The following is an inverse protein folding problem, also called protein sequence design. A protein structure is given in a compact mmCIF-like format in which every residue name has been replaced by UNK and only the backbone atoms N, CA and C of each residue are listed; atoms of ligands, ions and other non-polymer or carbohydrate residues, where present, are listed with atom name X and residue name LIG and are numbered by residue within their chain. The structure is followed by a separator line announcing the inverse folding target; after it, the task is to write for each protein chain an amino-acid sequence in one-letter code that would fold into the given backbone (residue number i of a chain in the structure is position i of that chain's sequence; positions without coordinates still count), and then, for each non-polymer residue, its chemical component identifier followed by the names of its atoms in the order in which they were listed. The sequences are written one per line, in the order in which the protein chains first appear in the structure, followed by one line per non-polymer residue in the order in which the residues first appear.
data_IF_078133337084
#
_entry.id   IF_078133337084
#
_cell.length_a   1.000
_cell.length_b   1.000
_cell.length_c   1.000
_cell.angle_alpha   90.00
_cell.angle_beta   90.00
_cell.angle_gamma   90.00
#
_symmetry.space_group_name_H-M   'P 1'
#
loop_
_entity.id
_entity.type
_entity.pdbx_description
1 polymer ?
#
# COMPACT_ATOMS: atom_id res chain seq x y z
N UNK A 1 -16.49 37.21 -3.28
CA UNK A 1 -16.19 36.06 -1.99
C UNK A 1 -15.95 34.71 -2.51
N UNK A 2 -14.34 34.42 -2.47
CA UNK A 2 -13.82 33.43 -3.34
C UNK A 2 -14.33 31.84 -2.58
N UNK A 3 -15.36 31.15 -2.39
CA UNK A 3 -15.16 30.14 -1.71
C UNK A 3 -14.34 29.24 -2.64
N UNK A 4 -12.96 29.19 -1.23
CA UNK A 4 -12.02 28.63 -1.80
C UNK A 4 -12.06 27.27 -0.97
N UNK A 5 -12.95 26.00 -1.58
CA UNK A 5 -13.37 24.46 -1.02
C UNK A 5 -11.49 24.62 -0.99
N UNK A 6 -11.17 24.16 0.37
CA UNK A 6 -10.32 23.49 0.66
C UNK A 6 -10.76 21.78 0.58
N UNK A 7 -10.18 21.16 -0.30
CA UNK A 7 -10.48 19.60 -0.27
C UNK A 7 -9.38 19.18 0.83
N UNK A 8 -9.85 18.77 1.82
CA UNK A 8 -8.64 17.88 2.84
C UNK A 8 -8.89 16.31 2.38
N UNK A 9 -7.58 15.76 2.47
CA UNK A 9 -7.24 14.71 2.36
C UNK A 9 -7.57 13.77 3.63
N UNK A 10 -7.87 12.00 3.35
CA UNK A 10 -8.21 11.46 4.24
C UNK A 10 -6.78 11.32 5.56
N UNK A 11 -5.49 11.69 5.22
CA UNK A 11 -4.48 11.66 5.69
C UNK A 11 -4.60 12.77 6.71
N UNK A 12 -5.66 13.76 6.42
CA UNK A 12 -5.73 14.86 7.09
C UNK A 12 -6.31 15.01 8.15
N UNK A 13 -7.47 14.12 7.80
CA UNK A 13 -8.94 13.61 8.37
C UNK A 13 -8.88 12.57 9.31
N UNK A 14 -7.48 11.87 9.79
CA UNK A 14 -7.62 10.70 10.98
C UNK A 14 -6.56 11.46 11.89
N UNK A 15 -6.52 10.75 12.76
CA UNK A 15 -5.62 11.00 13.82
C UNK A 15 -4.33 10.62 13.51
N UNK A 16 -3.35 11.70 14.26
CA UNK A 16 -1.77 11.45 13.86
C UNK A 16 -1.08 10.33 13.90
N UNK A 17 -1.93 9.54 15.11
CA UNK A 17 -0.83 7.75 15.20
C UNK A 17 -1.23 6.77 14.05
N UNK A 18 -2.77 7.22 13.83
CA UNK A 18 -3.60 6.43 11.86
C UNK A 18 -2.05 6.96 10.90
N UNK A 19 -2.19 8.28 11.04
CA UNK A 19 -1.46 9.02 10.43
C UNK A 19 0.29 8.61 10.00
N UNK A 20 0.60 8.64 11.29
CA UNK A 20 2.05 7.71 11.32
C UNK A 20 1.97 5.94 10.67
N UNK A 21 0.68 5.60 10.90
CA UNK A 21 1.19 4.08 10.73
C UNK A 21 0.95 3.78 9.45
N UNK A 22 0.23 4.81 8.91
CA UNK A 22 -0.26 4.48 7.19
C UNK A 22 1.31 5.35 6.55
N UNK A 23 2.13 6.04 6.67
CA UNK A 23 3.25 6.81 6.19
C UNK A 23 4.13 5.71 6.64
N UNK A 24 4.61 5.34 7.96
CA UNK A 24 6.00 3.82 8.15
C UNK A 24 5.44 2.95 7.51
N UNK A 25 3.70 2.92 6.98
CA UNK A 25 3.76 0.94 6.25
C UNK A 25 4.10 1.45 4.94
N UNK A 26 3.43 2.76 4.29
CA UNK A 26 4.14 2.89 3.27
C UNK A 26 5.75 2.90 2.47
N UNK A 27 6.44 3.36 3.88
CA UNK A 27 7.84 3.37 4.06
C UNK A 27 8.88 2.13 3.89
N UNK A 28 7.81 1.44 4.41
CA UNK A 28 8.62 -0.14 4.67
C UNK A 28 8.05 -0.81 3.16
N UNK A 29 6.74 -0.69 2.61
CA UNK A 29 6.79 -1.36 1.60
C UNK A 29 7.36 -0.82 0.42
N UNK A 30 8.06 0.28 0.07
CA UNK A 30 8.57 0.90 -0.64
C UNK A 30 10.08 0.33 -0.50
N UNK A 31 10.82 0.23 0.61
CA UNK A 31 11.78 -0.70 1.21
C UNK A 31 11.86 -2.24 0.92
N UNK A 32 10.43 -2.81 1.10
CA UNK A 32 10.53 -4.05 0.52
C UNK A 32 10.86 -4.33 -0.99
N UNK A 33 9.91 -3.28 -1.96
CA UNK A 33 9.82 -3.48 -2.80
C UNK A 33 11.68 -2.91 -3.66
N UNK A 34 12.01 -2.16 -3.01
CA UNK A 34 13.64 -1.92 -3.62
C UNK A 34 14.40 -3.39 -3.32
N UNK A 35 14.43 -4.03 -2.14
CA UNK A 35 15.21 -5.31 -2.28
C UNK A 35 14.89 -6.13 -2.96
N UNK A 36 13.27 -6.29 -3.25
CA UNK A 36 13.24 -7.25 -4.23
C UNK A 36 13.49 -6.71 -5.48
N UNK A 37 13.51 -5.73 -6.02
CA UNK A 37 13.75 -5.08 -7.10
C UNK A 37 15.50 -5.67 -7.39
N UNK A 38 16.44 -4.84 -6.40
CA UNK A 38 17.69 -5.64 -6.17
C UNK A 38 17.89 -6.99 -6.76
N UNK A 39 17.36 -7.67 -5.97
CA UNK A 39 17.46 -9.68 -5.82
C UNK A 39 17.35 -10.03 -7.58
N UNK A 40 15.90 -9.19 -7.80
CA UNK A 40 15.72 -10.07 -9.42
C UNK A 40 16.67 -9.66 -10.15
N UNK A 41 17.61 -8.34 -10.17
CA UNK A 41 18.19 -7.33 -10.87
C UNK A 41 19.94 -8.59 -10.70
N UNK A 42 20.16 -8.96 -9.15
CA UNK A 42 20.97 -9.50 -9.12
C UNK A 42 21.16 -11.19 -9.57
N UNK A 43 19.96 -11.47 -9.89
CA UNK A 43 19.79 -12.83 -10.71
C UNK A 43 19.37 -12.57 -12.03
N UNK A 44 19.72 -11.17 -12.91
CA UNK A 44 19.68 -11.60 -14.20
C UNK A 44 20.39 -12.41 -14.91
N UNK A 45 21.44 -12.65 -14.49
CA UNK A 45 22.90 -13.31 -15.22
C UNK A 45 22.40 -14.86 -14.68
N UNK A 46 21.79 -15.28 -14.24
CA UNK A 46 21.45 -16.65 -13.97
C UNK A 46 20.77 -17.55 -14.97
N UNK A 47 21.25 -18.41 -15.56
CA UNK A 47 20.07 -19.30 -16.19
C UNK A 47 19.41 -20.46 -15.75
N UNK A 48 19.80 -20.94 -14.72
CA UNK A 48 19.27 -22.37 -14.35
C UNK A 48 18.35 -22.42 -13.67
N UNK A 49 17.52 -23.26 -13.54
CA UNK A 49 16.29 -23.81 -13.47
C UNK A 49 15.54 -23.06 -12.30
N UNK A 50 16.07 -22.91 -11.25
CA UNK A 50 15.97 -23.18 -9.96
C UNK A 50 15.98 -20.79 -9.66
N UNK A 51 16.72 -20.76 -10.05
CA UNK A 51 16.98 -19.16 -10.10
C UNK A 51 15.77 -18.60 -10.94
N UNK A 52 15.46 -19.05 -12.26
CA UNK A 52 14.40 -18.96 -12.93
C UNK A 52 13.03 -18.84 -12.39
N UNK A 53 12.74 -20.33 -11.50
CA UNK A 53 11.79 -20.18 -10.85
C UNK A 53 11.64 -19.36 -9.61
N UNK A 54 13.02 -19.02 -9.03
CA UNK A 54 12.54 -18.01 -8.00
C UNK A 54 12.66 -16.57 -8.21
N UNK A 55 12.97 -16.58 -9.37
CA UNK A 55 13.06 -14.70 -10.18
C UNK A 55 11.80 -14.46 -10.61
N UNK A 56 10.96 -15.42 -10.88
CA UNK A 56 9.25 -15.78 -11.29
C UNK A 56 8.37 -15.03 -9.71
N UNK A 57 8.76 -15.87 -8.68
CA UNK A 57 8.70 -15.83 -7.04
C UNK A 57 8.46 -14.62 -6.92
N UNK A 58 9.89 -13.93 -6.87
CA UNK A 58 10.14 -12.08 -6.46
C UNK A 58 9.48 -11.60 -7.61
N UNK A 59 9.07 -12.10 -9.14
CA UNK A 59 8.39 -11.12 -10.11
C UNK A 59 6.94 -11.06 -9.53
N UNK A 60 6.26 -12.20 -8.96
CA UNK A 60 5.02 -12.41 -8.17
C UNK A 60 4.84 -11.48 -6.94
N UNK A 61 5.84 -11.53 -5.99
CA UNK A 61 6.01 -10.52 -4.70
C UNK A 61 5.95 -9.35 -5.22
N UNK A 62 6.62 -8.96 -5.96
CA UNK A 62 7.14 -7.71 -6.25
C UNK A 62 5.51 -6.65 -6.81
N UNK A 63 4.68 -7.62 -7.57
CA UNK A 63 3.74 -6.89 -7.84
C UNK A 63 2.63 -6.92 -6.81
N UNK A 64 2.55 -7.94 -6.08
CA UNK A 64 1.68 -7.88 -4.48
C UNK A 64 2.05 -6.43 -4.25
N UNK A 65 3.46 -6.26 -3.73
CA UNK A 65 4.00 -4.86 -3.06
C UNK A 65 3.83 -4.01 -3.80
N UNK A 66 3.60 -3.84 -4.77
CA UNK A 66 2.95 -2.23 -5.91
C UNK A 66 2.03 -2.42 -5.46
N UNK A 67 1.38 -3.29 -5.63
CA UNK A 67 -0.51 -3.26 -4.93
C UNK A 67 -0.77 -2.79 -4.50
N UNK A 68 0.18 -3.17 -2.86
CA UNK A 68 -0.32 -2.77 -1.92
C UNK A 68 0.30 -1.42 -1.51
N UNK A 69 1.53 -0.60 -2.24
CA UNK A 69 1.58 0.73 -1.95
C UNK A 69 0.66 1.09 -3.05
N UNK A 70 0.03 0.73 -4.15
CA UNK A 70 -1.04 2.12 -4.61
C UNK A 70 -2.18 1.57 -3.59
N UNK A 71 -2.32 0.43 -3.00
CA UNK A 71 -3.34 0.54 -2.38
C UNK A 71 -3.26 2.01 -0.92
N UNK A 72 -2.07 2.31 -0.81
CA UNK A 72 -1.92 3.19 -0.01
C UNK A 72 -1.86 5.00 -0.02
N UNK A 73 -1.42 4.67 -1.23
CA UNK A 73 -1.50 5.89 -2.67
C UNK A 73 -2.77 6.65 -2.47
N UNK A 74 -3.89 5.28 -2.63
CA UNK A 74 -5.54 5.58 -3.03
C UNK A 74 -6.30 5.84 -1.64
N UNK A 75 -5.95 5.76 -0.49
CA UNK A 75 -6.38 5.77 0.61
C UNK A 75 -5.96 7.29 0.70
N UNK A 76 -4.41 7.56 0.93
CA UNK A 76 -4.07 8.90 1.86
C UNK A 76 -4.59 10.07 0.49
N UNK A 77 -5.17 9.81 -0.75
CA UNK A 77 -5.13 10.73 -1.53
C UNK A 77 -7.14 10.62 -1.82
N UNK A 78 -7.64 10.34 -0.90
CA UNK A 78 -9.06 10.24 -0.83
C UNK A 78 -9.55 11.36 -0.57
N UNK A 79 -9.97 12.16 -1.31
CA UNK A 79 -10.64 13.22 -0.85
C UNK A 79 -11.59 13.46 0.22
N UNK A 80 -11.64 14.35 0.76
CA UNK A 80 -12.79 14.93 1.98
C UNK A 80 -13.04 15.99 1.35
N UNK A 81 -14.64 15.92 1.10
CA UNK A 81 -15.45 17.02 1.08
C UNK A 81 -15.60 18.12 2.62
N UNK A 82 -15.38 19.05 2.55
CA UNK A 82 -14.94 20.09 3.53
C UNK A 82 -16.97 20.03 4.01
N UNK A 83 -17.60 19.87 3.61
CA UNK A 83 -19.18 19.43 4.09
C UNK A 83 -19.51 18.52 4.88
N UNK A 84 -18.44 17.97 5.30
CA UNK A 84 -18.70 16.43 5.75
C UNK A 84 -17.46 16.35 7.47
N UNK A 85 -18.32 16.02 8.73
CA UNK A 85 -17.49 16.10 9.80
C UNK A 85 -16.69 14.78 9.89
N UNK A 86 -15.44 14.68 10.14
CA UNK A 86 -14.98 13.50 10.08
C UNK A 86 -15.33 12.07 10.40
N UNK A 87 -16.35 12.08 11.00
CA UNK A 87 -17.05 11.19 11.27
C UNK A 87 -18.27 10.88 10.38
N UNK A 88 -18.55 11.52 9.76
CA UNK A 88 -20.12 11.33 8.34
C UNK A 88 -19.13 11.21 7.41
N UNK A 89 -17.64 11.63 7.26
CA UNK A 89 -16.45 11.25 5.97
C UNK A 89 -16.45 9.75 6.77
N UNK A 90 -16.38 8.97 7.68
CA UNK A 90 -16.28 8.15 7.94
C UNK A 90 -17.09 7.14 7.30
N UNK A 91 -18.90 7.17 7.95
CA UNK A 91 -19.71 6.66 7.50
C UNK A 91 -20.01 6.12 5.99
N UNK A 92 -19.70 7.64 4.96
CA UNK A 92 -19.73 7.87 3.63
C UNK A 92 -19.12 7.04 3.24
N UNK A 93 -18.00 6.70 3.50
CA UNK A 93 -16.89 5.72 3.22
C UNK A 93 -16.39 4.29 3.48
N UNK A 94 -17.19 4.26 4.52
CA UNK A 94 -16.91 3.27 5.65
C UNK A 94 -16.44 1.73 4.77
N UNK A 95 -17.21 1.33 3.62
CA UNK A 95 -17.10 0.47 2.99
C UNK A 95 -15.99 0.71 1.78
N UNK A 96 -15.72 1.48 1.20
CA UNK A 96 -14.49 1.83 0.68
C UNK A 96 -13.13 1.85 1.62
N UNK A 97 -13.23 2.12 2.93
CA UNK A 97 -12.13 1.65 3.92
C UNK A 97 -12.17 0.23 4.31
N UNK A 98 -13.04 -0.02 4.63
CA UNK A 98 -13.20 -1.77 4.40
C UNK A 98 -12.93 -2.27 3.45
N UNK A 99 -13.28 -2.11 2.69
CA UNK A 99 -12.40 -3.07 1.15
C UNK A 99 -11.04 -2.43 0.78
N UNK A 100 -10.41 -1.49 1.63
CA UNK A 100 -9.06 -1.11 1.45
C UNK A 100 -8.40 -2.22 2.85
N UNK A 101 -9.04 -2.12 3.66
CA UNK A 101 -8.87 -2.97 5.27
C UNK A 101 -8.04 -4.62 4.64
N UNK A 102 -9.38 -5.18 3.87
CA UNK A 102 -9.36 -5.98 3.47
C UNK A 102 -7.99 -6.16 2.55
N UNK A 103 -8.20 -5.61 1.70
CA UNK A 103 -6.71 -5.29 0.76
C UNK A 103 -5.37 -5.66 1.27
N UNK A 104 -5.30 -4.66 2.26
CA UNK A 104 -3.93 -5.09 2.91
C UNK A 104 -3.99 -5.73 3.74
N UNK A 105 -4.79 -6.32 3.88
CA UNK A 105 -4.84 -7.72 5.14
C UNK A 105 -4.00 -9.03 4.06
N UNK A 106 -5.12 -8.81 2.79
CA UNK A 106 -5.22 -10.13 1.70
C UNK A 106 -3.52 -9.87 1.08
N UNK A 107 -3.29 -8.36 0.98
CA UNK A 107 -1.72 -8.16 0.93
C UNK A 107 -0.39 -8.29 1.65
N UNK A 108 -0.88 -8.29 2.90
CA UNK A 108 0.04 -8.50 4.76
C UNK A 108 0.21 -10.29 4.47
N UNK A 109 -0.75 -10.96 4.26
CA UNK A 109 -0.69 -12.51 4.57
C UNK A 109 0.19 -12.93 3.52
N UNK A 110 -0.14 -12.57 1.75
CA UNK A 110 0.73 -12.91 1.02
C UNK A 110 2.06 -12.53 1.02
N UNK A 111 2.43 -11.54 1.95
CA UNK A 111 3.72 -11.07 2.17
C UNK A 111 4.31 -11.84 2.93
N UNK A 112 3.72 -12.19 3.98
CA UNK A 112 4.01 -13.05 5.44
C UNK A 112 4.56 -14.65 4.65
N UNK A 113 3.11 -15.07 3.74
CA UNK A 113 3.31 -16.18 3.02
C UNK A 113 4.54 -16.56 2.34
N UNK A 114 4.99 -15.34 1.67
CA UNK A 114 6.27 -15.47 0.97
C UNK A 114 7.15 -15.19 1.37
N UNK A 115 7.49 -14.20 2.73
CA UNK A 115 9.02 -14.08 3.79
C UNK A 115 8.77 -15.95 4.49
N UNK A 116 8.17 -16.29 4.92
CA UNK A 116 8.52 -17.66 5.20
C UNK A 116 8.76 -19.04 4.45
N UNK A 117 9.23 -18.79 3.03
CA UNK A 117 9.72 -19.13 2.05
C UNK A 117 11.13 -18.88 1.64
N UNK A 118 11.44 -17.62 2.04
CA UNK A 118 12.89 -16.61 1.95
C UNK A 118 13.69 -17.08 3.18
#
# INVERSE_FOLDING_TARGET
MSNEHHEHTFIEAVDNDTRNNILRLDQKLKGLQAEISAKIDGMASLTDAASSERKKQLMILSDEVKKAIQGIQRLVNLAVADEFSASEFNEMNQEKIEALREMFKESADKISLIKEKF
#
